data_IF_977329677653
#
_entry.id   IF_977329677653
#
_cell.length_a   1.000
_cell.length_b   1.000
_cell.length_c   1.000
_cell.angle_alpha   90.00
_cell.angle_beta   90.00
_cell.angle_gamma   90.00
#
_symmetry.space_group_name_H-M   'P 1'
#
loop_
_entity.id
_entity.type
_entity.pdbx_description
1 polymer ?
#
# COMPACT_ATOMS: atom_id res chain seq x y z
N UNK A 1 -20.34 -57.71 -36.98
CA UNK A 1 -19.59 -57.19 -37.78
C UNK A 1 -19.51 -55.50 -37.01
N UNK A 2 -19.21 -56.14 -35.59
CA UNK A 2 -18.61 -55.69 -34.49
C UNK A 2 -18.05 -54.21 -34.75
N UNK A 3 -18.23 -53.49 -33.38
CA UNK A 3 -18.04 -52.12 -32.85
C UNK A 3 -17.96 -52.17 -31.07
N UNK A 4 -16.38 -52.74 -31.22
CA UNK A 4 -15.82 -52.68 -29.60
C UNK A 4 -15.34 -51.46 -29.59
N UNK A 5 -16.41 -50.69 -28.72
CA UNK A 5 -16.20 -48.93 -28.11
C UNK A 5 -15.49 -49.35 -26.98
N UNK A 6 -13.79 -48.62 -27.03
CA UNK A 6 -12.89 -48.52 -26.10
C UNK A 6 -14.14 -47.72 -25.16
N UNK A 7 -14.02 -48.23 -23.72
CA UNK A 7 -14.38 -46.97 -22.38
C UNK A 7 -12.91 -47.23 -22.03
N UNK A 8 -12.14 -46.24 -21.70
CA UNK A 8 -11.26 -45.54 -20.63
C UNK A 8 -10.96 -44.35 -20.52
N UNK A 9 -11.12 -43.83 -19.43
CA UNK A 9 -10.69 -43.27 -18.28
C UNK A 9 -11.10 -41.95 -18.29
N UNK A 10 -12.07 -41.55 -17.27
CA UNK A 10 -12.23 -40.85 -16.69
C UNK A 10 -12.21 -41.20 -15.07
N UNK A 11 -11.29 -41.65 -14.60
CA UNK A 11 -11.12 -41.85 -13.22
C UNK A 11 -9.56 -41.48 -12.87
N UNK A 12 -9.50 -40.11 -12.68
CA UNK A 12 -7.72 -39.69 -11.94
C UNK A 12 -7.62 -38.64 -12.02
N UNK A 13 -8.30 -37.69 -11.70
CA UNK A 13 -7.59 -35.96 -11.25
C UNK A 13 -8.25 -35.49 -9.96
N UNK A 14 -9.10 -36.44 -9.41
CA UNK A 14 -9.23 -36.47 -8.27
C UNK A 14 -8.26 -36.78 -7.02
N UNK A 15 -7.45 -36.20 -6.40
CA UNK A 15 -6.38 -36.57 -5.75
C UNK A 15 -4.94 -35.96 -5.62
N UNK A 16 -4.72 -35.00 -5.88
CA UNK A 16 -3.87 -34.25 -5.95
C UNK A 16 -4.25 -32.56 -5.24
N UNK A 17 -4.56 -31.82 -3.80
CA UNK A 17 -5.49 -31.18 -3.46
C UNK A 17 -5.46 -30.98 -2.89
N UNK A 18 -5.25 -31.64 -1.46
CA UNK A 18 -5.27 -31.09 0.32
C UNK A 18 -3.90 -31.40 1.15
N UNK A 19 -2.66 -31.09 0.42
CA UNK A 19 -1.82 -31.02 0.86
C UNK A 19 -0.92 -29.53 1.15
N UNK A 20 -1.60 -28.59 1.04
CA UNK A 20 -0.71 -27.40 0.53
C UNK A 20 -1.14 -26.48 1.43
N UNK A 21 -2.12 -26.56 3.05
CA UNK A 21 -2.22 -25.63 4.08
C UNK A 21 -1.09 -25.71 5.19
N UNK A 22 -0.24 -26.65 5.08
CA UNK A 22 0.69 -26.56 6.08
C UNK A 22 2.05 -26.52 5.21
N UNK A 23 2.29 -26.21 3.57
CA UNK A 23 3.49 -25.78 3.91
C UNK A 23 3.44 -24.22 3.42
N UNK A 24 2.07 -23.40 3.30
CA UNK A 24 2.29 -21.92 3.57
C UNK A 24 2.59 -21.72 5.26
N UNK A 25 1.72 -22.34 6.30
CA UNK A 25 2.45 -21.73 7.34
C UNK A 25 3.88 -22.01 7.52
N UNK A 26 4.78 -23.17 7.43
CA UNK A 26 5.90 -23.35 7.33
C UNK A 26 6.78 -21.97 6.49
N UNK A 27 6.15 -21.44 5.30
CA UNK A 27 7.21 -20.03 4.40
C UNK A 27 7.09 -18.78 5.22
N UNK A 28 6.68 -18.75 6.36
CA UNK A 28 6.50 -17.88 7.17
C UNK A 28 7.65 -17.47 8.06
N UNK A 29 8.02 -18.45 8.29
CA UNK A 29 9.28 -18.69 9.25
C UNK A 29 10.78 -18.56 8.31
N UNK A 30 10.63 -18.57 6.92
CA UNK A 30 11.92 -19.01 6.34
C UNK A 30 11.96 -17.27 5.15
N UNK A 31 11.33 -16.68 5.10
CA UNK A 31 11.68 -15.67 5.04
C UNK A 31 12.87 -14.84 5.63
N UNK A 32 13.83 -15.47 5.67
CA UNK A 32 15.18 -15.29 6.21
C UNK A 32 15.30 -13.69 5.63
N UNK A 33 15.19 -12.65 6.38
CA UNK A 33 15.92 -11.13 6.13
C UNK A 33 16.77 -10.91 5.02
N UNK A 34 16.48 -11.17 4.02
CA UNK A 34 17.06 -10.58 2.76
C UNK A 34 16.54 -8.97 2.05
N UNK A 35 16.21 -8.31 3.22
CA UNK A 35 16.11 -7.12 3.64
C UNK A 35 17.71 -7.36 3.21
N UNK A 36 18.10 -6.40 1.91
CA UNK A 36 19.20 -6.46 1.72
C UNK A 36 18.91 -4.73 2.53
N UNK A 37 19.33 -4.53 3.75
CA UNK A 37 19.81 -3.30 4.56
C UNK A 37 20.72 -2.68 4.02
N UNK A 38 19.88 -1.49 2.83
CA UNK A 38 21.30 -0.59 2.25
C UNK A 38 20.89 0.38 3.34
N UNK A 39 22.02 0.35 4.22
CA UNK A 39 22.48 1.67 5.45
C UNK A 39 23.51 1.99 4.43
N UNK A 40 23.22 2.65 3.03
CA UNK A 40 24.21 3.72 2.74
C UNK A 40 23.15 4.88 3.94
N UNK A 41 23.82 5.07 4.59
CA UNK A 41 23.61 6.16 4.97
C UNK A 41 22.49 7.49 4.91
N UNK A 42 21.26 7.34 5.56
CA UNK A 42 19.97 8.20 5.16
C UNK A 42 20.90 9.19 5.10
N UNK A 43 21.05 10.05 4.12
CA UNK A 43 21.34 11.78 4.27
C UNK A 43 20.41 12.35 5.52
N UNK A 44 21.35 12.78 6.71
CA UNK A 44 20.91 12.92 7.82
C UNK A 44 20.07 14.03 7.49
N UNK A 45 18.49 13.80 7.90
CA UNK A 45 17.54 14.48 7.51
C UNK A 45 17.74 16.00 8.21
N UNK A 46 17.77 16.83 8.18
CA UNK A 46 17.53 18.31 9.02
C UNK A 46 16.51 18.22 9.96
N UNK A 47 16.82 18.36 10.80
CA UNK A 47 15.04 18.55 11.90
C UNK A 47 13.92 19.68 11.61
N UNK A 48 14.64 20.24 11.16
CA UNK A 48 13.73 21.63 10.05
C UNK A 48 12.91 20.65 9.26
N UNK A 49 13.34 19.68 7.98
CA UNK A 49 13.02 18.53 7.52
C UNK A 49 11.74 17.60 8.04
N UNK A 50 12.35 17.20 9.11
CA UNK A 50 11.95 15.97 9.71
C UNK A 50 9.96 16.87 10.24
N UNK A 51 10.39 18.20 11.02
CA UNK A 51 9.31 18.27 11.29
C UNK A 51 8.23 19.05 10.42
N UNK A 52 8.25 19.61 9.24
CA UNK A 52 7.95 19.61 7.99
C UNK A 52 6.93 18.66 7.87
N UNK A 53 7.52 16.93 7.16
CA UNK A 53 7.51 15.95 7.17
C UNK A 53 6.30 15.70 8.20
N UNK A 54 5.97 15.50 9.63
CA UNK A 54 5.66 15.14 10.51
C UNK A 54 4.17 16.52 10.26
N UNK A 55 4.52 17.46 9.82
CA UNK A 55 2.87 18.07 9.74
C UNK A 55 2.21 17.92 8.94
N UNK A 56 3.24 17.01 7.72
CA UNK A 56 2.02 16.82 6.65
C UNK A 56 1.64 15.40 6.98
N UNK A 57 2.56 14.37 7.30
CA UNK A 57 2.00 13.10 7.63
C UNK A 57 0.65 13.16 8.73
N UNK A 58 0.90 14.10 9.69
CA UNK A 58 -0.33 14.06 11.24
C UNK A 58 -1.61 14.28 10.10
N UNK A 59 -1.22 15.20 8.94
CA UNK A 59 -2.62 15.40 8.09
C UNK A 59 -3.34 14.70 7.54
N UNK A 60 -1.96 13.38 6.94
CA UNK A 60 -2.65 12.17 6.24
C UNK A 60 -3.22 11.27 7.14
N UNK A 61 -2.24 11.32 8.92
CA UNK A 61 -3.05 10.50 10.02
C UNK A 61 -4.57 10.75 10.07
N UNK A 62 -5.15 11.85 10.09
CA UNK A 62 -5.87 12.39 10.56
C UNK A 62 -7.18 11.49 9.34
N UNK A 63 -6.86 11.81 8.02
CA UNK A 63 -7.42 11.06 7.11
C UNK A 63 -7.65 9.38 6.83
N UNK A 64 -6.34 8.73 7.49
CA UNK A 64 -6.75 7.16 8.21
C UNK A 64 -7.65 7.16 8.64
N UNK A 65 -8.16 7.85 9.96
CA UNK A 65 -8.92 7.89 11.69
C UNK A 65 -9.98 8.06 10.63
N UNK A 66 -10.47 8.73 9.68
CA UNK A 66 -11.60 8.94 8.99
C UNK A 66 -12.28 7.43 8.37
N UNK A 67 -11.00 6.73 7.55
CA UNK A 67 -10.86 5.58 7.04
C UNK A 67 -11.80 4.81 8.10
N UNK A 68 -10.99 4.56 8.47
CA UNK A 68 -11.16 4.01 9.91
C UNK A 68 -12.45 3.69 10.52
N UNK A 69 -13.08 4.88 10.96
CA UNK A 69 -14.56 5.18 11.27
C UNK A 69 -15.39 4.42 10.23
N UNK A 70 -14.82 4.59 9.07
CA UNK A 70 -16.01 4.15 7.91
C UNK A 70 -15.40 3.00 7.92
N UNK A 71 -14.94 2.03 8.69
CA UNK A 71 -14.77 0.73 8.52
C UNK A 71 -14.11 -0.10 7.22
N UNK A 72 -12.89 0.86 6.89
CA UNK A 72 -12.27 1.06 5.91
C UNK A 72 -11.03 0.93 6.71
N UNK A 73 -9.77 0.29 5.92
CA UNK A 73 -7.92 -0.05 6.40
C UNK A 73 -7.91 1.89 6.70
N UNK A 74 -7.29 1.91 7.47
CA UNK A 74 -6.81 3.30 8.05
C UNK A 74 -5.74 3.80 6.98
N UNK A 75 -5.87 3.73 5.75
CA UNK A 75 -4.70 4.55 5.14
C UNK A 75 -5.42 6.14 4.98
N UNK A 76 -4.40 7.04 5.16
CA UNK A 76 -4.72 8.26 4.86
C UNK A 76 -2.97 8.91 3.72
N UNK A 77 -3.64 9.83 2.52
CA UNK A 77 -2.68 10.25 1.81
C UNK A 77 -3.28 11.68 1.60
N UNK A 78 -1.68 12.59 1.76
CA UNK A 78 -1.78 13.81 1.34
C UNK A 78 -1.01 14.37 -0.11
N UNK A 79 -1.53 14.75 -1.24
CA UNK A 79 -0.20 15.45 -1.53
C UNK A 79 -0.08 16.97 -2.07
N UNK A 80 1.06 17.46 -1.73
CA UNK A 80 2.00 18.69 -1.11
C UNK A 80 2.33 19.06 -2.57
N UNK A 81 2.48 19.95 -3.37
CA UNK A 81 2.55 21.38 -4.05
C UNK A 81 3.08 22.66 -3.80
N UNK A 82 4.00 23.33 -3.48
CA UNK A 82 4.85 24.73 -3.29
C UNK A 82 4.23 25.06 -1.38
N UNK A 83 4.46 23.74 -0.78
CA UNK A 83 4.09 24.06 0.61
C UNK A 83 2.58 23.81 1.03
N UNK A 84 1.34 23.78 -0.09
CA UNK A 84 0.38 23.71 0.21
C UNK A 84 -0.39 22.04 -0.32
N UNK A 85 -1.15 22.00 0.75
CA UNK A 85 -1.76 20.47 0.48
C UNK A 85 -2.72 20.78 -0.56
N UNK A 86 -2.26 20.26 -1.90
CA UNK A 86 -3.40 20.25 -3.28
C UNK A 86 -4.27 19.19 -3.18
N UNK A 87 -4.70 18.02 -2.88
CA UNK A 87 -4.79 16.99 -2.78
C UNK A 87 -4.87 15.82 -1.58
N UNK A 88 -6.21 15.28 -1.28
CA UNK A 88 -6.92 13.98 -0.38
C UNK A 88 -6.93 13.26 -0.29
N UNK A 89 -6.50 12.02 -0.05
CA UNK A 89 -7.40 10.75 -0.09
C UNK A 89 -7.36 10.02 0.89
N UNK A 90 -8.22 9.19 1.50
CA UNK A 90 -8.87 8.13 2.50
C UNK A 90 -8.84 6.66 1.98
N UNK A 91 -8.33 6.12 2.05
CA UNK A 91 -9.20 4.07 2.06
C UNK A 91 -10.51 4.38 2.01
N UNK A 92 -11.40 3.96 1.04
CA UNK A 92 -12.70 3.95 0.59
C UNK A 92 -13.23 2.33 -0.09
N UNK A 93 -12.36 1.54 -0.22
CA UNK A 93 -12.48 0.20 -0.84
C UNK A 93 -13.80 -0.56 -0.43
N UNK A 94 -14.32 -0.73 0.85
CA UNK A 94 -15.34 -1.37 1.18
C UNK A 94 -16.51 -0.44 0.97
N UNK A 95 -16.42 1.30 0.98
CA UNK A 95 -17.49 1.78 1.22
C UNK A 95 -18.09 2.40 -0.60
N UNK A 96 -17.18 2.44 -1.72
CA UNK A 96 -17.19 2.10 -2.84
C UNK A 96 -17.15 0.93 -3.98
N UNK A 97 -17.17 -0.27 -3.00
CA UNK A 97 -16.91 -1.70 -3.53
C UNK A 97 -15.76 -1.58 -4.61
N UNK A 98 -14.63 -1.00 -4.96
CA UNK A 98 -13.87 -0.89 -5.51
C UNK A 98 -12.32 -0.97 -5.25
N UNK A 99 -11.79 -2.12 -5.82
CA UNK A 99 -10.21 -2.14 -5.65
C UNK A 99 -10.04 -1.10 -5.44
N UNK A 100 -9.84 0.27 -6.71
CA UNK A 100 -9.65 1.41 -6.94
C UNK A 100 -9.47 2.70 -5.97
N UNK A 101 -10.47 2.28 -4.87
CA UNK A 101 -10.79 3.17 -3.82
C UNK A 101 -9.34 3.41 -2.59
N UNK A 102 -7.97 3.08 -3.00
CA UNK A 102 -7.01 3.01 -2.54
C UNK A 102 -6.67 4.84 -1.82
N UNK A 103 -6.18 5.30 -1.12
CA UNK A 103 -5.82 6.36 -0.52
C UNK A 103 -5.23 7.27 -1.37
N UNK A 104 -4.01 6.76 -2.04
CA UNK A 104 -3.41 7.20 -3.08
C UNK A 104 -3.92 7.43 -4.41
N UNK A 105 -4.44 6.60 -4.79
CA UNK A 105 -5.18 6.67 -6.28
C UNK A 105 -6.34 7.67 -6.56
N UNK A 106 -6.80 7.66 -4.92
CA UNK A 106 -7.83 8.96 -4.93
C UNK A 106 -7.47 10.19 -4.83
N UNK A 107 -6.52 10.55 -4.62
CA UNK A 107 -5.62 11.42 -4.19
C UNK A 107 -4.85 12.21 -5.55
N UNK A 108 -4.37 10.98 -6.09
CA UNK A 108 -3.28 11.10 -7.59
C UNK A 108 -4.55 11.92 -8.58
N UNK A 109 -5.66 10.84 -8.31
CA UNK A 109 -6.87 11.08 -8.77
C UNK A 109 -7.67 12.93 -8.92
N UNK A 110 -7.25 13.38 -7.33
CA UNK A 110 -7.51 14.85 -7.19
C UNK A 110 -6.77 15.31 -7.65
N UNK A 111 -5.28 15.57 -7.36
CA UNK A 111 -4.56 16.27 -7.48
C UNK A 111 -4.24 16.75 -9.33
N UNK A 112 -4.45 15.67 -10.13
CA UNK A 112 -4.20 16.03 -11.60
C UNK A 112 -5.51 16.63 -12.48
N UNK A 113 -6.56 16.18 -11.61
CA UNK A 113 -8.04 17.81 -11.51
C UNK A 113 -7.71 18.56 -10.94
N UNK A 114 -6.72 18.97 -10.20
CA UNK A 114 -6.82 20.57 -9.42
C UNK A 114 -5.39 21.24 -10.48
N UNK A 115 -4.69 20.11 -11.10
CA UNK A 115 -4.11 20.91 -11.69
C UNK A 115 -3.82 20.87 -12.96
N UNK A 116 -4.73 19.95 -13.55
CA UNK A 116 -4.87 20.37 -15.29
C UNK A 116 -4.13 18.92 -15.92
N UNK A 117 -3.07 18.10 -15.01
CA UNK A 117 -2.35 17.58 -15.74
C UNK A 117 -2.55 16.34 -15.12
N UNK A 118 -1.85 14.82 -15.73
CA UNK A 118 -1.70 13.59 -15.05
C UNK A 118 -0.09 13.91 -14.69
N UNK A 119 0.66 14.48 -14.83
CA UNK A 119 2.33 15.07 -14.50
C UNK A 119 2.15 15.15 -12.57
N UNK A 120 2.70 15.16 -11.89
CA UNK A 120 2.46 15.52 -10.64
C UNK A 120 4.04 15.91 -10.20
N UNK A 121 4.89 16.06 -11.06
CA UNK A 121 6.73 16.14 -11.36
C UNK A 121 7.15 16.84 -10.32
N UNK A 122 6.24 18.42 -9.55
CA UNK A 122 6.41 19.22 -8.40
C UNK A 122 5.88 18.70 -7.11
N UNK A 123 5.40 17.60 -6.83
CA UNK A 123 4.54 17.21 -5.96
C UNK A 123 5.41 16.37 -5.03
N UNK A 124 5.48 16.22 -3.81
CA UNK A 124 5.40 15.23 -2.64
C UNK A 124 4.17 14.60 -1.88
N UNK A 125 4.29 13.33 -1.77
CA UNK A 125 2.68 12.26 -1.35
C UNK A 125 3.56 12.20 0.31
N UNK A 126 2.43 11.79 0.86
CA UNK A 126 2.55 11.83 2.13
C UNK A 126 1.59 10.74 2.29
N UNK A 127 1.88 9.14 2.41
CA UNK A 127 0.88 8.18 3.14
C UNK A 127 1.33 7.46 4.32
N UNK A 128 0.22 7.31 5.09
CA UNK A 128 0.39 6.92 6.32
C UNK A 128 0.99 5.11 6.42
N UNK A 129 0.79 4.53 4.86
CA UNK A 129 1.23 3.10 4.95
C UNK A 129 1.95 3.11 3.76
N UNK A 130 3.12 1.32 3.70
CA UNK A 130 3.63 1.80 2.33
C UNK A 130 2.72 1.32 1.37
N UNK A 131 3.24 1.78 0.15
CA UNK A 131 1.94 1.63 -0.92
C UNK A 131 1.86 0.39 -1.28
N UNK A 132 1.27 -0.25 -2.03
CA UNK A 132 1.01 -1.63 -2.55
C UNK A 132 1.68 -1.48 -3.84
N UNK A 133 1.30 -2.59 -4.94
CA UNK A 133 1.61 -2.43 -6.08
C UNK A 133 1.08 -1.40 -7.28
N UNK A 134 0.03 -1.89 -6.71
CA UNK A 134 -1.15 -0.73 -8.02
C UNK A 134 -0.53 0.57 -7.35
N UNK A 135 -0.17 1.11 -6.23
CA UNK A 135 -0.79 2.25 -5.95
C UNK A 135 1.24 3.28 -6.02
N UNK A 136 2.04 2.20 -5.55
CA UNK A 136 3.28 2.59 -6.35
C UNK A 136 3.88 2.33 -7.87
N UNK A 137 2.99 2.03 -8.84
CA UNK A 137 2.73 1.94 -10.20
C UNK A 137 1.75 2.76 -10.20
N UNK A 138 0.89 3.67 -9.89
CA UNK A 138 0.29 4.67 -10.12
C UNK A 138 1.17 6.25 -9.82
N UNK A 139 2.00 6.05 -8.58
CA UNK A 139 2.70 6.91 -8.27
C UNK A 139 3.98 7.12 -9.29
N UNK A 140 4.76 6.03 -9.89
CA UNK A 140 5.68 5.67 -11.15
C UNK A 140 5.32 6.57 -11.94
N UNK A 141 3.91 6.39 -12.44
CA UNK A 141 2.89 6.73 -13.64
C UNK A 141 3.04 8.55 -13.92
N UNK A 142 2.59 8.86 -12.58
CA UNK A 142 1.96 9.77 -12.20
C UNK A 142 3.24 11.00 -11.93
N UNK A 143 4.62 10.72 -12.76
CA UNK A 143 5.77 11.21 -12.02
C UNK A 143 5.69 12.04 -10.74
N UNK A 144 5.36 11.45 -9.23
CA UNK A 144 5.98 12.26 -8.49
C UNK A 144 6.76 11.43 -8.04
N UNK A 145 7.92 12.71 -7.71
CA UNK A 145 9.26 12.87 -7.49
C UNK A 145 9.58 11.99 -6.16
N UNK A 146 8.82 12.69 -5.23
CA UNK A 146 8.85 12.16 -3.73
C UNK A 146 7.82 11.40 -2.82
N UNK A 147 8.29 10.53 -1.89
CA UNK A 147 7.38 9.78 -1.43
C UNK A 147 7.52 9.99 0.37
N UNK A 148 7.03 10.07 0.95
CA UNK A 148 7.05 10.20 2.58
C UNK A 148 5.72 9.23 2.86
N UNK A 149 6.49 8.18 3.94
CA UNK A 149 6.18 7.04 3.57
C UNK A 149 5.92 6.84 5.98
N UNK A 150 4.43 6.71 6.28
CA UNK A 150 4.58 6.67 7.81
C UNK A 150 5.16 5.49 8.15
N UNK A 151 4.18 4.09 7.67
CA UNK A 151 4.76 2.60 8.35
C UNK A 151 5.14 1.84 7.16
N UNK A 152 5.83 0.88 7.65
CA UNK A 152 5.89 -0.26 6.31
C UNK A 152 5.18 -1.10 5.98
N UNK A 153 4.42 -1.98 5.08
CA UNK A 153 3.98 -2.83 4.89
C UNK A 153 4.30 -4.11 4.04
N UNK A 154 4.93 -4.87 5.44
CA UNK A 154 5.40 -6.31 4.89
C UNK A 154 4.34 -7.20 4.35
N UNK A 155 3.41 -6.63 4.20
CA UNK A 155 2.63 -7.91 3.41
C UNK A 155 2.15 -7.88 2.29
N UNK A 156 2.26 -6.83 1.26
CA UNK A 156 1.70 -6.30 0.36
C UNK A 156 2.54 -4.57 -0.61
N UNK A 157 3.80 -3.98 0.40
CA UNK A 157 4.50 -2.91 0.21
C UNK A 157 5.37 -2.92 -0.81
N UNK A 158 5.15 -2.39 -1.96
CA UNK A 158 6.29 -2.08 -3.23
C UNK A 158 7.18 -1.29 -3.15
N UNK A 159 7.47 -0.65 -2.11
CA UNK A 159 8.42 0.38 -2.39
C UNK A 159 9.34 0.57 -0.69
N UNK A 160 9.96 -0.45 -0.64
CA UNK A 160 10.98 -1.13 0.11
C UNK A 160 10.77 -2.52 0.63
N UNK A 161 9.37 -3.04 0.96
CA UNK A 161 9.37 -4.08 1.41
C UNK A 161 9.60 -5.31 1.50
N UNK A 162 8.44 -5.56 -0.18
CA UNK A 162 8.22 -6.93 -1.10
C UNK A 162 8.93 -6.50 -2.29
N UNK A 163 8.75 -5.40 -2.95
CA UNK A 163 9.65 -5.20 -3.92
C UNK A 163 9.60 -3.45 -3.52
N UNK A 164 10.88 -3.10 -4.50
CA UNK A 164 11.05 -1.43 -4.47
C UNK A 164 10.85 -1.45 -6.12
N UNK A 165 9.61 -0.85 -6.49
CA UNK A 165 9.39 -0.21 -7.74
C UNK A 165 9.83 1.22 -7.72
N UNK A 166 9.99 2.07 -6.71
CA UNK A 166 10.42 3.26 -6.67
C UNK A 166 11.77 3.22 -7.05
N UNK A 167 12.58 2.05 -7.30
CA UNK A 167 14.10 2.43 -7.37
C UNK A 167 14.55 1.55 -8.59
N UNK A 168 13.31 0.77 -9.67
CA UNK A 168 14.01 -0.29 -11.13
C UNK A 168 14.02 0.99 -11.56
N UNK A 169 15.73 0.85 -12.12
CA UNK A 169 16.51 1.40 -13.32
C UNK A 169 15.73 0.77 -15.13
N UNK A 170 14.88 0.22 -14.84
CA UNK A 170 14.27 -0.35 -16.02
C UNK A 170 12.78 0.83 -15.97
N UNK A 171 12.44 1.34 -15.23
CA UNK A 171 11.55 2.38 -15.13
C UNK A 171 12.08 3.73 -15.57
N UNK A 172 11.04 4.66 -16.52
CA UNK A 172 11.21 5.98 -16.69
C UNK A 172 11.57 6.94 -15.75
N UNK A 173 10.73 6.62 -14.30
CA UNK A 173 10.71 7.56 -13.28
C UNK A 173 11.17 6.58 -11.91
N UNK A 174 12.16 7.59 -11.24
CA UNK A 174 12.70 6.79 -9.41
C UNK A 174 11.82 8.03 -8.69
N UNK A 175 11.64 7.65 -7.69
CA UNK A 175 11.47 8.09 -7.10
C UNK A 175 11.70 8.42 -5.71
N UNK A 176 12.47 9.59 -4.62
CA UNK A 176 12.53 9.45 -3.90
C UNK A 176 11.80 9.16 -2.51
N UNK A 177 12.24 8.53 -1.13
CA UNK A 177 11.83 7.77 -0.85
C UNK A 177 12.15 8.14 0.80
N UNK A 178 10.85 8.70 1.61
CA UNK A 178 12.05 9.11 3.29
C UNK A 178 10.69 8.28 3.72
N UNK A 179 11.34 7.59 5.08
CA UNK A 179 10.55 6.43 5.77
C UNK A 179 10.16 6.67 7.26
N UNK A 180 9.39 6.02 7.69
CA UNK A 180 9.65 5.97 8.75
C UNK A 180 8.63 7.65 10.04
N UNK A 181 7.62 8.52 9.21
CA UNK A 181 7.89 9.84 9.65
C UNK A 181 6.36 9.35 10.79
N UNK A 182 6.26 9.62 11.70
CA UNK A 182 5.20 9.60 12.40
C UNK A 182 4.87 7.73 12.65
N UNK A 183 5.87 7.08 12.63
CA UNK A 183 5.72 5.59 12.33
C UNK A 183 5.17 4.78 13.66
N UNK A 184 4.78 4.92 14.59
CA UNK A 184 4.52 4.77 15.80
C UNK A 184 2.99 5.16 15.53
N UNK A 185 2.40 6.16 15.61
CA UNK A 185 1.13 6.72 15.17
C UNK A 185 0.95 5.68 14.26
N UNK A 186 1.52 6.02 12.81
CA UNK A 186 0.89 4.84 11.90
C UNK A 186 0.42 3.25 11.92
N UNK A 187 1.70 2.86 12.95
CA UNK A 187 1.09 1.43 13.01
C UNK A 187 0.86 1.06 14.28
N UNK A 188 0.46 2.03 15.09
CA UNK A 188 -0.35 2.01 16.13
C UNK A 188 -2.01 1.80 15.28
N UNK A 189 -2.43 2.64 14.41
CA UNK A 189 -3.58 2.84 13.93
C UNK A 189 -3.79 1.33 13.10
N UNK A 190 -3.26 1.17 12.00
CA UNK A 190 -3.33 -0.31 11.71
C UNK A 190 -3.45 -1.19 12.61
N UNK A 191 -2.63 -1.58 13.69
CA UNK A 191 -2.60 -2.86 14.50
C UNK A 191 -4.31 -2.29 15.58
N UNK A 192 -4.38 -1.42 15.78
CA UNK A 192 -5.71 -1.06 16.20
C UNK A 192 -7.04 -1.53 15.37
N UNK A 193 -6.93 -0.84 14.59
CA UNK A 193 -8.08 -1.29 13.13
C UNK A 193 -8.10 -3.07 13.12
N UNK A 194 -6.92 -3.88 13.33
CA UNK A 194 -6.96 -5.08 13.05
C UNK A 194 -7.83 -5.78 14.27
N UNK A 195 -7.12 -5.44 15.42
CA UNK A 195 -7.75 -5.84 16.41
C UNK A 195 -9.20 -5.62 16.66
N UNK A 196 -10.09 -4.76 16.27
CA UNK A 196 -10.71 -4.25 16.64
C UNK A 196 -12.12 -4.60 15.29
N UNK A 197 -11.53 -5.43 14.39
CA UNK A 197 -11.90 -5.67 13.14
C UNK A 197 -11.99 -7.58 13.61
N UNK A 198 -11.10 -8.05 14.40
CA UNK A 198 -11.25 -9.51 14.98
C UNK A 198 -12.43 -9.41 16.08
N UNK A 199 -12.63 -8.40 17.08
CA UNK A 199 -13.19 -8.24 18.09
C UNK A 199 -14.98 -8.00 17.22
N UNK A 200 -15.00 -7.66 15.95
CA UNK A 200 -16.03 -7.49 15.66
C UNK A 200 -16.85 -5.82 15.64
N UNK A 201 -16.12 -4.85 16.21
CA UNK A 201 -16.46 -3.80 16.94
C UNK A 201 -16.12 -2.67 15.54
N UNK A 202 -15.41 -2.97 14.63
CA UNK A 202 -15.44 -1.87 13.27
C UNK A 202 -16.73 -3.26 12.48
N UNK A 203 -17.90 -2.35 12.19
CA UNK A 203 -19.29 -2.45 11.77
C UNK A 203 -18.64 -1.50 10.69
N UNK A 204 -18.56 -2.89 9.37
CA UNK A 204 -18.26 -2.28 7.97
C UNK A 204 -17.69 -2.84 7.06
N UNK A 205 -17.23 -3.79 7.03
CA UNK A 205 -16.12 -4.93 6.68
C UNK A 205 -16.45 -6.00 5.88
N UNK A 206 -17.88 -6.68 6.28
CA UNK A 206 -18.20 -8.11 5.52
C UNK A 206 -19.28 -7.91 6.06
N UNK A 207 -20.43 -7.63 5.16
CA UNK A 207 -21.78 -8.33 4.68
C UNK A 207 -21.49 -9.12 3.87
N UNK A 208 -20.79 -10.50 3.62
CA UNK A 208 -21.02 -11.44 2.62
C UNK A 208 -22.32 -11.62 1.84
#
# INVERSE_FOLDING_TARGET
>A
MEKKMEQNTEENVIGQGIEDDQNIRNREDEVKDTYVDRQGTEPEMSGEDRKMYEVYMKKAIKLAQKAYVQGDVPIGCVIVKDNKVIARGYNKRNLKKTTLAHAELLAIEQASKKLGDWRLEDCTMYVTLEPCQMCAGAIVQARIPKVVIGCMNKKAGCAGSILNMFDMSAFNHQVETVYGICQEECSSLMKDFFADLRKGVVVGSRQR
#
